data_IF_163767988418
#
_entry.id   IF_163767988418
#
_cell.length_a   1.000
_cell.length_b   1.000
_cell.length_c   1.000
_cell.angle_alpha   90.00
_cell.angle_beta   90.00
_cell.angle_gamma   90.00
#
_symmetry.space_group_name_H-M   'P 1'
#
loop_
_entity.id
_entity.type
_entity.pdbx_description
1 polymer ?
#
# COMPACT_ATOMS: atom_id res chain seq x y z
N UNK A 1 -17.89 -8.24 49.94
CA UNK A 1 -16.31 -7.88 50.51
C UNK A 1 -16.01 -7.22 49.58
N UNK A 2 -15.61 -6.25 49.36
CA UNK A 2 -15.12 -5.03 48.51
C UNK A 2 -13.48 -4.79 48.51
N UNK A 3 -13.30 -4.96 47.34
CA UNK A 3 -11.58 -4.40 46.59
C UNK A 3 -11.20 -3.60 46.51
N UNK A 4 -11.03 -2.55 46.87
CA UNK A 4 -10.72 -1.02 46.37
C UNK A 4 -8.88 -1.25 44.89
N UNK A 5 -9.45 -0.76 44.10
CA UNK A 5 -8.40 -0.79 43.08
C UNK A 5 -7.53 0.24 43.36
N UNK A 6 -6.55 0.50 43.82
CA UNK A 6 -5.81 1.93 43.61
C UNK A 6 -5.18 2.53 42.31
N UNK A 7 -5.63 3.93 41.71
CA UNK A 7 -5.34 4.27 40.77
C UNK A 7 -4.20 5.23 40.75
N UNK A 8 -3.12 4.74 40.92
CA UNK A 8 -1.75 5.68 40.77
C UNK A 8 -1.83 6.45 39.81
N UNK A 9 -2.14 7.99 39.88
CA UNK A 9 -2.42 9.07 39.19
C UNK A 9 -0.61 9.63 38.99
N UNK A 10 -0.25 9.48 37.94
CA UNK A 10 1.80 9.53 37.26
C UNK A 10 0.70 11.25 37.25
N UNK A 11 1.35 12.60 38.08
CA UNK A 11 1.68 13.74 37.32
C UNK A 11 3.06 13.94 36.57
N UNK A 12 2.60 14.13 35.18
CA UNK A 12 3.64 14.78 34.68
C UNK A 12 3.84 16.07 34.74
N UNK A 13 5.12 16.49 34.98
CA UNK A 13 5.17 18.02 35.53
C UNK A 13 5.98 18.21 34.13
N UNK A 14 5.40 19.34 33.27
CA UNK A 14 5.32 19.46 31.93
C UNK A 14 5.50 21.18 31.93
N UNK A 15 7.11 21.85 31.85
CA UNK A 15 7.60 22.96 32.06
C UNK A 15 7.02 23.59 30.70
N UNK A 16 5.55 24.34 30.75
CA UNK A 16 5.54 25.03 29.47
C UNK A 16 5.59 26.61 30.11
N UNK A 17 7.16 27.47 29.06
CA UNK A 17 7.30 28.14 29.05
C UNK A 17 6.81 28.98 28.23
N UNK A 18 5.48 29.83 28.52
CA UNK A 18 4.88 30.22 28.03
C UNK A 18 5.34 32.26 27.97
N UNK A 19 5.75 32.53 26.93
CA UNK A 19 6.56 33.47 26.37
C UNK A 19 5.60 34.82 25.54
N UNK A 20 4.80 35.47 26.30
CA UNK A 20 4.22 36.70 26.22
C UNK A 20 4.53 37.60 25.75
N UNK A 21 4.26 38.01 24.36
CA UNK A 21 4.72 38.97 23.36
C UNK A 21 3.60 40.16 23.54
N UNK A 22 3.51 41.12 24.44
CA UNK A 22 3.45 42.42 24.67
C UNK A 22 2.81 43.31 23.21
N UNK A 23 1.87 43.63 22.33
CA UNK A 23 1.95 44.54 21.73
C UNK A 23 0.95 45.50 22.51
N UNK A 24 1.56 47.02 22.74
CA UNK A 24 1.34 47.83 23.00
C UNK A 24 0.19 48.44 22.28
N UNK A 25 -1.25 49.02 22.85
CA UNK A 25 -1.96 50.15 22.56
C UNK A 25 -2.38 51.26 23.06
N UNK A 26 -1.92 52.27 23.00
CA UNK A 26 -1.83 53.63 23.17
C UNK A 26 -3.63 53.75 23.27
N UNK A 27 -4.10 54.37 24.12
CA UNK A 27 -5.66 55.08 24.02
C UNK A 27 -5.74 55.74 25.74
N UNK A 28 -5.81 57.15 25.02
CA UNK A 28 -5.84 58.43 25.91
C UNK A 28 -7.17 58.59 27.09
N UNK A 29 -6.80 58.81 28.30
CA UNK A 29 -7.68 59.81 28.50
C UNK A 29 -8.58 60.54 28.97
N UNK A 30 -9.81 60.74 29.86
CA UNK A 30 -9.83 61.69 30.39
C UNK A 30 -10.08 61.75 32.00
N UNK A 31 -9.34 62.70 33.34
CA UNK A 31 -9.48 63.01 34.58
C UNK A 31 -10.89 62.84 34.77
N UNK A 32 -10.62 62.30 35.99
CA UNK A 32 -11.95 63.11 37.21
C UNK A 32 -11.60 62.35 38.86
N UNK A 33 -11.13 63.68 39.19
CA UNK A 33 -10.79 64.01 40.40
C UNK A 33 -11.90 63.17 41.75
N UNK A 34 -11.65 62.48 42.77
CA UNK A 34 -12.41 62.37 44.07
C UNK A 34 -10.76 61.88 45.15
N UNK A 35 -10.64 62.61 45.94
CA UNK A 35 -9.99 62.53 47.15
C UNK A 35 -10.67 61.84 48.42
N UNK A 36 -10.35 60.68 48.36
CA UNK A 36 -11.11 59.94 49.67
C UNK A 36 -9.69 59.03 50.67
N UNK A 37 -9.58 59.63 51.79
CA UNK A 37 -8.82 59.18 52.83
C UNK A 37 -9.08 57.86 53.05
N UNK A 38 -8.61 56.95 53.22
CA UNK A 38 -9.04 55.73 54.39
C UNK A 38 -7.31 54.93 54.73
N UNK A 39 -6.69 55.04 55.74
CA UNK A 39 -6.16 53.86 56.54
C UNK A 39 -5.34 53.00 56.01
N UNK A 40 -4.10 52.74 56.48
CA UNK A 40 -2.88 52.00 56.20
C UNK A 40 -3.70 50.82 57.69
N UNK A 41 -3.48 49.57 57.14
CA UNK A 41 -4.01 48.16 57.67
C UNK A 41 -3.02 47.51 56.94
N UNK A 42 -1.87 47.40 57.73
CA UNK A 42 -1.16 46.39 57.28
C UNK A 42 -1.36 45.25 57.99
N UNK A 43 -1.69 44.30 56.75
CA UNK A 43 -1.47 42.54 57.28
C UNK A 43 -0.44 42.17 56.67
N UNK A 44 0.97 41.82 57.67
CA UNK A 44 1.51 40.67 57.29
C UNK A 44 0.85 39.68 57.28
N UNK A 45 0.89 39.31 56.41
CA UNK A 45 0.40 37.55 55.91
C UNK A 45 1.93 37.21 55.38
N UNK A 46 2.48 36.41 56.23
CA UNK A 46 3.27 35.35 56.52
C UNK A 46 2.94 34.74 54.97
N UNK A 47 3.69 35.02 54.28
CA UNK A 47 4.10 34.34 52.80
C UNK A 47 4.99 32.92 53.15
N UNK A 48 4.18 31.69 53.83
CA UNK A 48 4.83 30.53 53.94
C UNK A 48 5.23 29.77 52.20
N UNK A 49 6.78 30.07 51.91
CA UNK A 49 7.14 29.50 51.02
C UNK A 49 7.17 28.11 51.26
N UNK A 50 6.34 27.36 50.99
CA UNK A 50 6.24 26.28 51.01
C UNK A 50 7.27 25.85 49.80
N UNK A 51 8.42 25.04 50.22
CA UNK A 51 9.28 24.41 49.46
C UNK A 51 8.87 23.11 49.07
N UNK A 52 8.09 23.37 47.30
CA UNK A 52 8.08 21.84 46.69
C UNK A 52 9.15 21.53 46.66
N UNK A 53 9.15 20.50 48.09
CA UNK A 53 10.88 19.19 47.26
C UNK A 53 10.12 18.32 46.02
N UNK A 54 10.81 18.79 44.88
CA UNK A 54 10.56 17.67 44.17
C UNK A 54 11.81 17.17 44.17
N UNK A 55 11.44 15.66 44.70
CA UNK A 55 12.63 14.74 44.45
C UNK A 55 13.07 14.36 43.19
N UNK A 56 14.68 14.59 42.82
CA UNK A 56 15.34 14.41 41.83
C UNK A 56 14.82 13.11 41.08
N UNK A 57 14.22 13.00 40.01
CA UNK A 57 14.34 12.29 39.17
C UNK A 57 15.66 11.49 38.84
N UNK A 58 15.86 10.42 39.38
CA UNK A 58 17.03 9.73 39.40
C UNK A 58 17.02 9.01 37.74
N UNK A 59 17.34 9.57 36.71
CA UNK A 59 17.97 9.44 35.87
C UNK A 59 19.04 8.17 35.81
N UNK A 60 18.32 6.68 35.81
CA UNK A 60 19.40 5.60 35.63
C UNK A 60 19.42 5.03 34.34
N UNK A 61 21.31 5.97 33.78
CA UNK A 61 21.85 5.34 32.81
C UNK A 61 21.63 3.84 32.52
N UNK A 62 21.53 3.40 31.44
CA UNK A 62 21.64 2.45 30.73
C UNK A 62 22.61 1.49 31.36
N UNK A 63 23.04 0.50 31.66
CA UNK A 63 24.01 -0.16 32.38
C UNK A 63 24.49 -1.03 30.86
N UNK A 64 26.12 -0.95 30.66
CA UNK A 64 26.53 -1.50 29.48
C UNK A 64 26.10 -2.99 29.41
N UNK A 65 25.98 -3.64 30.49
CA UNK A 65 25.28 -5.19 30.24
C UNK A 65 23.82 -4.81 29.49
N UNK A 66 23.30 -4.08 29.92
CA UNK A 66 21.73 -4.11 29.52
C UNK A 66 21.66 -3.83 27.96
N UNK A 67 22.54 -2.61 27.49
CA UNK A 67 22.87 -2.29 25.90
C UNK A 67 23.30 -3.85 25.03
N UNK A 68 24.21 -4.36 25.78
CA UNK A 68 24.70 -5.60 25.11
C UNK A 68 23.66 -6.43 24.86
N UNK A 69 22.78 -6.88 25.83
CA UNK A 69 21.43 -7.25 25.82
C UNK A 69 20.88 -7.11 24.95
N UNK A 70 20.28 -6.11 25.12
CA UNK A 70 19.41 -5.31 24.00
C UNK A 70 19.76 -5.45 22.51
N UNK A 71 20.90 -5.12 22.56
CA UNK A 71 21.34 -5.08 20.79
C UNK A 71 21.45 -7.07 20.47
N UNK A 72 21.85 -7.56 21.21
CA UNK A 72 21.87 -9.30 20.91
C UNK A 72 20.33 -9.46 20.79
N UNK A 73 19.38 -9.09 21.51
CA UNK A 73 17.99 -9.23 21.22
C UNK A 73 18.12 -8.32 19.77
N UNK A 74 17.99 -7.85 19.51
CA UNK A 74 17.36 -6.58 17.85
C UNK A 74 18.39 -7.08 17.44
N UNK A 75 19.15 -8.41 17.16
CA UNK A 75 20.17 -8.73 16.26
C UNK A 75 19.61 -9.64 15.77
N UNK A 76 19.42 -10.91 16.79
CA UNK A 76 18.31 -12.01 16.76
C UNK A 76 17.03 -12.08 16.18
N UNK A 77 16.19 -11.12 16.30
CA UNK A 77 14.82 -10.48 15.68
C UNK A 77 15.20 -10.49 14.61
N UNK A 78 15.79 -9.32 14.19
CA UNK A 78 16.20 -8.88 12.68
C UNK A 78 16.02 -10.11 12.13
N UNK A 79 17.37 -10.80 12.32
CA UNK A 79 17.30 -11.91 11.25
C UNK A 79 16.50 -12.71 11.00
N UNK A 80 15.18 -12.85 11.85
CA UNK A 80 14.21 -13.83 11.54
C UNK A 80 13.01 -12.78 11.25
N UNK A 81 13.01 -11.52 11.05
CA UNK A 81 12.01 -10.55 10.72
C UNK A 81 12.25 -10.49 8.63
N UNK A 82 13.94 -10.68 8.79
CA UNK A 82 14.04 -10.24 7.58
C UNK A 82 13.93 -11.38 6.47
N UNK A 83 13.79 -12.52 6.70
CA UNK A 83 13.69 -13.74 6.41
C UNK A 83 11.93 -14.14 5.93
N UNK A 84 11.16 -13.84 6.73
CA UNK A 84 9.49 -13.15 6.68
C UNK A 84 9.46 -12.03 5.86
N UNK A 85 10.18 -10.72 5.40
CA UNK A 85 10.00 -9.80 4.71
C UNK A 85 10.46 -9.94 3.26
N UNK A 86 11.14 -11.23 3.23
CA UNK A 86 11.61 -11.42 1.54
C UNK A 86 10.19 -12.33 0.86
N UNK A 87 9.64 -13.18 2.35
CA UNK A 87 8.53 -13.91 1.49
C UNK A 87 7.61 -13.22 1.31
N UNK A 88 7.07 -12.34 2.28
CA UNK A 88 5.95 -10.99 1.89
C UNK A 88 6.12 -10.33 0.96
N UNK A 89 7.30 -10.13 0.57
CA UNK A 89 7.81 -9.00 -0.84
C UNK A 89 7.38 -10.15 -1.75
N UNK A 90 7.68 -10.84 -1.94
CA UNK A 90 7.55 -12.11 -2.93
C UNK A 90 5.82 -12.25 -3.37
N UNK A 91 4.95 -12.60 -2.28
CA UNK A 91 3.76 -12.71 -1.96
C UNK A 91 3.29 -11.13 -2.57
N UNK A 92 3.18 -10.32 -2.03
CA UNK A 92 2.83 -9.17 -2.60
C UNK A 92 2.71 -8.55 -3.98
N UNK A 93 3.96 -8.92 -4.54
CA UNK A 93 4.88 -8.91 -6.30
C UNK A 93 3.60 -10.19 -7.20
N UNK A 94 2.71 -11.05 -6.24
CA UNK A 94 2.31 -12.36 -6.87
C UNK A 94 0.68 -11.44 -6.74
N UNK A 95 0.33 -11.21 -6.09
CA UNK A 95 -0.88 -10.43 -5.91
C UNK A 95 -1.29 -9.37 -6.39
N UNK A 96 -0.23 -8.47 -6.83
CA UNK A 96 -0.41 -7.49 -7.55
C UNK A 96 -0.64 -7.45 -9.05
N UNK A 97 0.47 -8.76 -9.33
CA UNK A 97 0.35 -9.30 -10.81
C UNK A 97 -0.96 -10.10 -10.83
N UNK A 98 -1.41 -10.72 -9.96
CA UNK A 98 -2.87 -11.30 -10.47
C UNK A 98 -3.92 -10.27 -10.36
N UNK A 99 -4.01 -9.01 -9.37
CA UNK A 99 -4.83 -7.78 -9.87
C UNK A 99 -4.89 -7.45 -10.85
N UNK A 100 -3.68 -7.04 -11.69
CA UNK A 100 -3.60 -6.51 -13.28
C UNK A 100 -4.23 -7.68 -13.68
N UNK A 101 -3.64 -8.73 -13.68
CA UNK A 101 -4.37 -9.72 -15.58
C UNK A 101 -6.16 -9.88 -14.44
N UNK A 102 -6.37 -9.59 -13.14
CA UNK A 102 -8.11 -9.84 -13.33
C UNK A 102 -8.85 -8.44 -13.40
N UNK A 103 -7.71 -7.32 -13.28
CA UNK A 103 -8.43 -6.00 -14.32
C UNK A 103 -8.70 -6.21 -15.53
N UNK A 104 -7.49 -6.97 -16.27
CA UNK A 104 -7.41 -6.81 -18.10
C UNK A 104 -8.90 -8.08 -18.38
N UNK A 105 -9.11 -9.01 -17.35
CA UNK A 105 -10.10 -9.79 -17.66
C UNK A 105 -11.41 -9.00 -17.41
N UNK A 106 -11.42 -8.25 -16.85
CA UNK A 106 -12.83 -7.64 -16.85
C UNK A 106 -13.16 -6.60 -17.86
N UNK A 107 -12.01 -5.81 -18.13
CA UNK A 107 -12.31 -4.84 -19.20
C UNK A 107 -12.53 -5.42 -20.34
N UNK A 108 -11.70 -6.68 -20.71
CA UNK A 108 -11.70 -7.40 -21.84
C UNK A 108 -13.48 -8.31 -21.54
N UNK A 109 -13.83 -8.66 -20.50
CA UNK A 109 -15.29 -8.69 -20.29
C UNK A 109 -15.95 -7.88 -20.80
N UNK A 110 -16.35 -7.01 -20.75
CA UNK A 110 -16.68 -5.53 -20.74
C UNK A 110 -16.47 -4.84 -22.56
N UNK A 111 -15.34 -5.14 -23.00
CA UNK A 111 -15.28 -5.04 -24.65
C UNK A 111 -16.30 -6.08 -25.15
N UNK A 112 -15.74 -7.10 -24.71
CA UNK A 112 -16.59 -8.39 -25.41
C UNK A 112 -18.39 -8.09 -25.46
N UNK A 113 -18.90 -8.02 -24.31
CA UNK A 113 -20.02 -7.39 -24.06
C UNK A 113 -20.37 -6.39 -24.85
N UNK A 114 -19.66 -5.21 -25.06
CA UNK A 114 -20.09 -4.07 -26.24
C UNK A 114 -20.22 -4.91 -27.96
N UNK A 115 -19.29 -5.58 -27.88
CA UNK A 115 -19.25 -6.03 -29.77
C UNK A 115 -20.30 -7.23 -29.52
N UNK A 116 -20.70 -8.03 -28.36
CA UNK A 116 -22.17 -8.19 -29.21
C UNK A 116 -23.18 -8.03 -28.95
N UNK A 117 -23.31 -6.48 -28.18
CA UNK A 117 -24.19 -5.32 -28.71
C UNK A 117 -24.51 -5.41 -29.35
N UNK A 118 -22.94 -4.60 -30.18
CA UNK A 118 -23.67 -3.70 -31.67
C UNK A 118 -23.52 -5.22 -32.75
N UNK A 119 -24.16 -6.34 -32.17
CA UNK A 119 -24.00 -7.38 -34.05
C UNK A 119 -22.84 -7.85 -34.48
N UNK A 120 -21.53 -7.38 -33.86
CA UNK A 120 -20.20 -7.87 -35.05
C UNK A 120 -19.44 -8.42 -34.16
N UNK A 121 -19.94 -10.01 -34.04
CA UNK A 121 -19.78 -11.26 -33.44
C UNK A 121 -17.86 -11.09 -33.96
N UNK A 122 -17.28 -10.95 -35.47
CA UNK A 122 -16.44 -10.98 -35.90
C UNK A 122 -15.43 -9.93 -35.36
N UNK A 123 -15.40 -9.31 -34.68
CA UNK A 123 -14.71 -8.15 -33.99
C UNK A 123 -13.79 -8.73 -33.02
N UNK A 124 -14.44 -9.64 -32.62
CA UNK A 124 -13.84 -10.52 -31.41
C UNK A 124 -12.50 -11.26 -31.48
N UNK A 125 -12.15 -11.47 -32.71
CA UNK A 125 -11.01 -11.99 -33.00
C UNK A 125 -10.33 -10.97 -33.10
N UNK A 126 -10.02 -9.68 -33.34
CA UNK A 126 -9.58 -8.51 -33.53
C UNK A 126 -8.84 -7.92 -31.61
N UNK A 127 -9.72 -8.76 -31.08
CA UNK A 127 -9.66 -8.60 -29.07
C UNK A 127 -8.16 -9.55 -28.91
N UNK A 128 -8.64 -10.68 -29.21
CA UNK A 128 -7.14 -11.38 -29.41
C UNK A 128 -5.32 -11.10 -29.85
N UNK A 129 -5.61 -10.04 -30.50
CA UNK A 129 -4.40 -9.67 -31.69
C UNK A 129 -4.14 -8.16 -31.04
N UNK A 130 -5.37 -7.13 -30.20
CA UNK A 130 -4.93 -6.45 -29.72
C UNK A 130 -3.90 -6.19 -28.07
N UNK A 131 -3.45 -5.14 -28.10
CA UNK A 131 -3.03 -4.94 -26.76
C UNK A 131 -3.60 -4.68 -25.52
N UNK A 132 -3.92 -5.82 -24.17
CA UNK A 132 -5.07 -5.44 -23.70
C UNK A 132 -4.76 -4.77 -22.64
N UNK A 133 -3.84 -3.94 -22.38
CA UNK A 133 -3.40 -2.71 -21.63
C UNK A 133 -4.01 -1.50 -22.42
N UNK A 134 -4.31 -1.81 -23.55
CA UNK A 134 -5.00 -0.47 -23.82
C UNK A 134 -6.92 -0.37 -23.52
N UNK A 135 -7.07 -0.97 -23.21
CA UNK A 135 -8.57 -1.37 -22.55
C UNK A 135 -8.12 -1.01 -20.79
N UNK A 136 -7.68 -1.11 -20.76
CA UNK A 136 -7.58 -0.11 -18.80
C UNK A 136 -7.98 1.13 -18.71
N UNK A 137 -8.75 1.89 -18.16
CA UNK A 137 -8.35 3.18 -18.07
C UNK A 137 -7.72 3.94 -17.72
N UNK A 138 -6.46 3.18 -16.81
CA UNK A 138 -5.19 3.07 -16.23
C UNK A 138 -4.23 2.41 -16.19
N UNK A 139 -3.16 2.70 -17.27
CA UNK A 139 -2.52 1.92 -17.26
C UNK A 139 -1.37 1.27 -16.26
N UNK A 140 -0.83 0.46 -15.63
CA UNK A 140 -0.64 0.36 -14.49
C UNK A 140 0.93 1.08 -14.47
N UNK A 141 1.34 1.35 -13.18
CA UNK A 141 2.55 2.39 -13.49
C UNK A 141 3.98 1.02 -13.62
N UNK A 142 4.03 0.22 -13.83
CA UNK A 142 5.00 -0.92 -14.00
C UNK A 142 4.85 -1.22 -15.59
N UNK A 143 3.90 -0.50 -16.43
CA UNK A 143 3.67 -1.21 -17.84
C UNK A 143 4.86 -0.64 -18.80
N UNK A 144 5.88 -1.19 -19.23
CA UNK A 144 7.27 -0.38 -19.87
C UNK A 144 6.70 -0.07 -21.14
N UNK A 145 5.23 -0.81 -22.14
CA UNK A 145 5.35 -0.72 -23.41
C UNK A 145 4.58 -1.36 -24.36
N UNK A 146 5.24 -1.42 -25.74
CA UNK A 146 5.21 -2.52 -26.54
C UNK A 146 6.57 -2.92 -27.39
N UNK A 147 6.63 -3.95 -27.05
CA UNK A 147 8.53 -4.52 -27.69
C UNK A 147 8.07 -5.67 -28.62
N UNK A 148 9.43 -5.27 -29.88
CA UNK A 148 9.54 -6.50 -30.77
C UNK A 148 9.71 -7.70 -30.61
N UNK A 149 9.62 -9.00 -29.77
CA UNK A 149 10.76 -10.17 -29.33
C UNK A 149 11.81 -9.51 -28.25
N UNK A 150 10.66 -9.14 -27.24
CA UNK A 150 11.78 -9.08 -25.93
C UNK A 150 12.26 -10.17 -25.12
N UNK A 151 13.54 -9.81 -24.85
CA UNK A 151 13.92 -10.68 -24.03
C UNK A 151 13.43 -10.19 -22.27
N UNK A 152 13.67 -11.22 -21.31
CA UNK A 152 13.90 -10.88 -20.02
C UNK A 152 15.15 -9.83 -19.45
N UNK A 153 16.07 -10.07 -20.57
CA UNK A 153 16.93 -9.26 -20.03
C UNK A 153 17.16 -7.36 -20.71
N UNK A 154 15.74 -7.55 -21.61
CA UNK A 154 15.41 -6.21 -22.19
C UNK A 154 14.91 -5.57 -21.33
N UNK A 155 13.63 -5.85 -20.50
CA UNK A 155 13.02 -5.40 -19.86
C UNK A 155 13.28 -5.43 -18.44
N UNK A 156 12.94 -4.09 -17.40
CA UNK A 156 13.13 -3.96 -15.91
C UNK A 156 12.26 -5.14 -15.15
N UNK A 157 13.06 -6.04 -14.34
CA UNK A 157 12.39 -6.96 -13.54
C UNK A 157 11.29 -6.49 -12.36
N UNK A 158 9.74 -6.68 -12.81
CA UNK A 158 8.58 -6.23 -11.84
C UNK A 158 7.30 -5.46 -12.92
N UNK A 159 8.00 -5.32 -14.32
CA UNK A 159 7.62 -4.77 -15.38
C UNK A 159 6.48 -5.99 -16.36
N UNK A 160 5.63 -5.25 -17.05
CA UNK A 160 4.49 -5.71 -17.48
C UNK A 160 5.67 -4.83 -19.21
N UNK A 161 5.33 -6.19 -20.34
CA UNK A 161 5.65 -5.56 -21.72
C UNK A 161 4.49 -6.36 -22.90
N UNK A 162 3.97 -5.33 -23.42
CA UNK A 162 3.42 -6.20 -24.58
C UNK A 162 4.50 -6.64 -25.69
N UNK A 163 4.34 -7.68 -25.95
CA UNK A 163 5.34 -8.36 -27.33
C UNK A 163 4.47 -8.85 -28.36
N UNK A 164 4.97 -7.98 -29.24
CA UNK A 164 4.39 -7.51 -30.66
C UNK A 164 4.46 -8.16 -31.69
N UNK A 165 5.19 -9.10 -31.52
CA UNK A 165 5.30 -10.50 -32.27
C UNK A 165 4.84 -11.68 -32.11
N UNK A 166 4.75 -12.10 -30.68
CA UNK A 166 3.40 -13.01 -30.24
C UNK A 166 2.18 -13.13 -29.57
N UNK A 167 2.39 -11.36 -29.29
CA UNK A 167 1.03 -10.83 -28.99
C UNK A 167 0.29 -11.58 -27.92
N UNK A 168 1.09 -11.16 -27.23
CA UNK A 168 1.24 -12.15 -25.64
C UNK A 168 1.87 -10.70 -24.71
N UNK A 169 0.92 -10.70 -23.38
CA UNK A 169 1.32 -9.64 -22.71
C UNK A 169 2.14 -10.46 -21.62
N UNK A 170 3.57 -9.99 -21.34
CA UNK A 170 4.54 -10.39 -20.23
C UNK A 170 4.55 -9.68 -19.41
N UNK A 171 4.76 -10.49 -17.97
CA UNK A 171 5.50 -10.20 -16.74
C UNK A 171 6.51 -10.89 -16.35
N UNK A 172 8.06 -9.36 -16.18
CA UNK A 172 9.02 -10.25 -15.64
C UNK A 172 9.23 -10.17 -14.17
N UNK A 173 9.34 -11.65 -13.73
CA UNK A 173 9.32 -11.77 -12.38
C UNK A 173 10.25 -11.38 -11.81
N UNK A 174 10.08 -10.50 -10.64
CA UNK A 174 10.98 -9.19 -9.70
C UNK A 174 11.54 -10.57 -8.66
N UNK A 175 10.90 -10.89 -7.41
CA UNK A 175 11.08 -11.82 -6.48
C UNK A 175 10.69 -13.28 -7.00
N UNK A 176 11.43 -14.18 -7.20
CA UNK A 176 11.46 -15.42 -7.51
C UNK A 176 11.85 -16.67 -6.87
N UNK A 177 12.13 -16.61 -5.58
CA UNK A 177 12.60 -17.44 -4.41
C UNK A 177 11.89 -18.45 -4.64
N UNK A 178 10.51 -18.16 -4.71
CA UNK A 178 9.42 -19.87 -4.74
C UNK A 178 9.16 -19.81 -6.05
N UNK A 179 9.29 -18.66 -6.75
CA UNK A 179 8.70 -18.80 -8.29
C UNK A 179 9.37 -20.27 -9.65
N UNK A 180 8.49 -21.02 -9.28
CA UNK A 180 8.52 -22.07 -10.68
C UNK A 180 8.22 -21.52 -11.92
N UNK A 181 9.12 -21.28 -13.10
CA UNK A 181 9.09 -21.09 -13.78
C UNK A 181 8.42 -22.52 -15.22
N UNK A 182 7.53 -22.15 -15.68
CA UNK A 182 7.01 -22.82 -16.91
C UNK A 182 8.01 -24.18 -17.62
N UNK A 183 7.96 -24.42 -18.28
CA UNK A 183 8.58 -25.17 -19.49
C UNK A 183 9.89 -24.59 -20.06
N UNK A 184 9.32 -23.08 -20.38
CA UNK A 184 10.80 -21.93 -20.46
C UNK A 184 11.20 -21.96 -20.05
N UNK A 185 11.58 -22.07 -18.98
CA UNK A 185 12.76 -21.77 -17.56
C UNK A 185 13.12 -20.24 -17.40
N UNK A 186 12.23 -19.46 -17.81
CA UNK A 186 12.38 -18.11 -17.74
C UNK A 186 11.59 -17.64 -16.93
N UNK A 187 12.08 -16.89 -16.01
CA UNK A 187 11.62 -15.67 -14.67
C UNK A 187 10.84 -14.74 -15.75
N UNK A 188 9.70 -15.20 -16.29
CA UNK A 188 8.63 -14.71 -16.59
C UNK A 188 7.25 -15.09 -16.90
N UNK A 189 6.06 -14.43 -16.78
CA UNK A 189 4.84 -14.91 -17.05
C UNK A 189 4.56 -14.45 -18.38
N UNK A 190 3.96 -15.43 -19.17
CA UNK A 190 3.18 -14.91 -20.68
C UNK A 190 1.60 -15.45 -20.57
N UNK A 191 1.08 -14.03 -20.72
CA UNK A 191 -0.25 -14.15 -20.95
C UNK A 191 -0.94 -13.92 -22.12
N UNK A 192 -2.41 -14.74 -22.72
CA UNK A 192 -2.62 -13.91 -23.85
C UNK A 192 -4.18 -13.97 -23.95
N UNK A 193 -4.64 -13.73 -25.14
CA UNK A 193 -6.47 -13.21 -24.79
C UNK A 193 -6.78 -14.70 -25.40
N UNK A 194 -7.81 -15.61 -25.51
CA UNK A 194 -7.88 -16.98 -25.76
C UNK A 194 -9.87 -16.54 -26.00
N UNK A 195 -10.21 -17.09 -27.53
CA UNK A 195 -11.49 -16.71 -27.48
C UNK A 195 -11.98 -18.20 -27.70
N UNK A 196 -13.18 -18.65 -26.52
CA UNK A 196 -13.68 -20.02 -27.03
C UNK A 196 -14.89 -19.44 -27.69
N UNK A 197 -14.96 -21.43 -28.38
CA UNK A 197 -15.85 -21.24 -29.20
C UNK A 197 -16.33 -22.71 -29.00
N UNK A 198 -17.85 -22.83 -28.86
CA UNK A 198 -18.16 -23.60 -28.53
C UNK A 198 -19.47 -24.16 -29.75
N UNK A 199 -19.03 -25.51 -29.92
CA UNK A 199 -20.00 -26.60 -30.97
C UNK A 199 -21.55 -26.75 -30.24
N UNK A 200 -22.51 -26.17 -31.10
CA UNK A 200 -24.04 -26.48 -30.63
C UNK A 200 -24.37 -28.26 -29.76
N UNK A 201 -25.00 -28.07 -28.89
CA UNK A 201 -24.94 -29.25 -28.49
C UNK A 201 -26.42 -29.91 -28.68
N UNK A 202 -26.62 -29.26 -29.73
CA UNK A 202 -27.89 -30.07 -30.18
C UNK A 202 -27.95 -30.56 -32.08
N UNK A 203 -27.97 -31.55 -31.85
CA UNK A 203 -27.73 -32.60 -33.35
C UNK A 203 -28.32 -32.07 -34.19
N UNK A 204 -29.43 -31.46 -34.33
CA UNK A 204 -29.84 -30.12 -35.38
C UNK A 204 -29.37 -29.40 -36.15
N UNK A 205 -28.50 -28.84 -35.35
CA UNK A 205 -27.88 -27.74 -35.36
C UNK A 205 -25.95 -27.51 -35.27
N UNK A 206 -25.87 -29.27 -35.50
CA UNK A 206 -24.24 -29.25 -35.80
C UNK A 206 -23.60 -28.60 -37.38
N UNK A 207 -24.95 -28.58 -38.00
CA UNK A 207 -24.07 -27.53 -39.61
C UNK A 207 -23.86 -25.94 -39.15
N UNK A 208 -24.46 -25.71 -38.18
CA UNK A 208 -24.18 -23.99 -37.80
C UNK A 208 -22.84 -23.48 -37.61
N UNK A 209 -22.07 -22.87 -37.65
CA UNK A 209 -20.91 -22.02 -37.38
C UNK A 209 -20.47 -21.95 -35.18
N UNK A 210 -19.26 -22.52 -35.00
CA UNK A 210 -19.06 -22.83 -33.90
C UNK A 210 -19.96 -20.91 -33.21
N UNK A 211 -20.83 -21.68 -32.31
CA UNK A 211 -21.06 -20.56 -31.20
C UNK A 211 -19.80 -19.70 -30.36
N UNK A 212 -20.02 -18.59 -30.11
CA UNK A 212 -18.96 -17.90 -29.57
C UNK A 212 -19.09 -17.96 -28.29
N UNK A 213 -18.30 -18.58 -27.20
CA UNK A 213 -18.82 -18.51 -25.66
C UNK A 213 -18.75 -18.18 -24.80
N UNK A 214 -17.29 -17.26 -25.05
CA UNK A 214 -16.38 -16.51 -24.45
C UNK A 214 -14.90 -16.02 -24.68
N UNK A 215 -14.85 -15.09 -23.88
CA UNK A 215 -12.96 -14.90 -24.04
C UNK A 215 -12.34 -14.60 -22.41
N UNK A 216 -11.24 -15.07 -22.70
CA UNK A 216 -10.61 -15.14 -21.46
C UNK A 216 -8.99 -15.02 -21.31
N UNK A 217 -8.35 -14.16 -20.47
CA UNK A 217 -7.44 -13.88 -20.52
C UNK A 217 -6.23 -14.95 -19.70
N UNK A 218 -5.27 -15.62 -19.94
CA UNK A 218 -5.08 -16.56 -19.10
C UNK A 218 -3.54 -16.65 -19.73
N UNK A 219 -2.64 -17.50 -19.09
CA UNK A 219 -1.11 -18.22 -18.88
C UNK A 219 -1.27 -18.78 -19.69
N UNK A 220 0.21 -18.80 -20.74
CA UNK A 220 0.11 -19.30 -21.89
C UNK A 220 1.05 -20.83 -21.85
N UNK A 221 1.73 -20.58 -20.75
CA UNK A 221 2.22 -21.64 -19.95
C UNK A 221 2.15 -21.87 -18.31
N UNK A 222 1.91 -22.81 -18.34
CA UNK A 222 1.57 -23.11 -16.83
C UNK A 222 2.71 -22.78 -15.79
N UNK A 223 2.21 -21.98 -14.79
CA UNK A 223 3.79 -21.68 -13.62
C UNK A 223 3.21 -22.20 -12.36
N UNK A 224 4.24 -22.37 -11.62
CA UNK A 224 3.92 -22.11 -10.06
C UNK A 224 4.48 -21.04 -9.04
N UNK A 225 3.87 -20.75 -8.21
CA UNK A 225 4.57 -19.74 -8.03
C UNK A 225 3.98 -20.01 -6.05
N UNK A 226 4.62 -20.31 -5.20
CA UNK A 226 4.18 -21.13 -4.19
C UNK A 226 3.72 -22.27 -4.41
#
# INVERSE_FOLDING_TARGET
>A
MTEEGGRTVVYHCAAHSIRLRGKAATKTLPSDKTTVHSTRRANNARQVAGHVFCPPSSERGFTLIELVITITIIVVLMGFFLNRALFYMEQAEKTAMEQVAGAIQSALTLQYGQILTRGKPSDVTALAQDNPMNWLQKKPRNYSGEFYDPTPLAVESGNWVFDLKSRELVYVVRNANNFHPGKDGKKWIRFHVVVNYEASRLPSLQREPLALTGIVFEPVVAYSWF
#
